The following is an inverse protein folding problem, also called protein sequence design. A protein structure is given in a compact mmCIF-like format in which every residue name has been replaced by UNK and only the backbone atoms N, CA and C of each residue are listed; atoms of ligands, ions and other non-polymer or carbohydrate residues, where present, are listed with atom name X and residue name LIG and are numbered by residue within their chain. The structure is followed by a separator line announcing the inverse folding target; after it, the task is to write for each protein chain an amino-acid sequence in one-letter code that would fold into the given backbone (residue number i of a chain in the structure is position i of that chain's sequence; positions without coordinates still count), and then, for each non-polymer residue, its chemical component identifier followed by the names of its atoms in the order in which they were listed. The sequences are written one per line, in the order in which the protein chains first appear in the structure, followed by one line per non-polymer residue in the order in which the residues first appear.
data_IF_622174868014
#
_entry.id   IF_622174868014
#
_cell.length_a   1.000
_cell.length_b   1.000
_cell.length_c   1.000
_cell.angle_alpha   90.00
_cell.angle_beta   90.00
_cell.angle_gamma   90.00
#
_symmetry.space_group_name_H-M   'P 1'
#
loop_
_entity.id
_entity.type
_entity.pdbx_description
1 polymer ?
#
# COMPACT_ATOMS: atom_id res chain seq x y z
N UNK A 1 7.21 1.81 -16.10
CA UNK A 1 6.79 3.50 -15.98
C UNK A 1 7.59 3.58 -14.51
N UNK A 2 8.59 4.34 -14.34
CA UNK A 2 9.31 4.81 -13.01
C UNK A 2 8.15 5.94 -12.75
N UNK A 3 8.10 6.27 -11.44
CA UNK A 3 7.53 7.44 -10.43
C UNK A 3 7.83 8.96 -10.74
N UNK A 4 9.95 8.79 -11.18
CA UNK A 4 10.16 9.93 -11.97
C UNK A 4 9.43 10.22 -13.04
N UNK A 5 9.35 9.62 -13.99
CA UNK A 5 8.67 9.64 -14.76
C UNK A 5 6.80 10.22 -14.94
N UNK A 6 5.96 9.30 -13.84
CA UNK A 6 4.92 9.46 -13.60
C UNK A 6 4.53 11.16 -13.10
N UNK A 7 5.46 11.79 -12.16
CA UNK A 7 5.44 12.57 -11.45
C UNK A 7 6.07 13.52 -11.72
N UNK A 8 6.76 14.00 -13.14
CA UNK A 8 8.26 14.71 -13.70
C UNK A 8 7.17 15.71 -13.49
N UNK A 9 6.05 16.32 -14.29
CA UNK A 9 5.63 17.79 -14.18
C UNK A 9 5.16 18.14 -13.00
N UNK A 10 5.42 17.75 -11.71
CA UNK A 10 5.16 17.79 -10.44
C UNK A 10 6.22 18.48 -9.91
N UNK A 11 7.95 17.51 -10.30
CA UNK A 11 8.90 17.80 -10.23
C UNK A 11 9.47 18.46 -10.56
N UNK A 12 9.17 19.11 -11.74
CA UNK A 12 9.75 20.33 -12.58
C UNK A 12 8.90 21.22 -12.04
N UNK A 13 8.02 21.71 -11.45
CA UNK A 13 6.92 22.88 -11.15
C UNK A 13 7.87 22.83 -10.02
N UNK A 14 8.00 22.06 -9.00
CA UNK A 14 8.76 21.92 -8.21
C UNK A 14 10.11 22.85 -7.75
N UNK A 15 11.20 22.31 -9.07
CA UNK A 15 12.56 22.92 -9.40
C UNK A 15 12.27 24.57 -9.77
N UNK A 16 11.59 24.65 -10.36
CA UNK A 16 11.45 26.09 -10.71
C UNK A 16 10.97 26.43 -9.93
N UNK A 17 9.89 26.54 -8.83
CA UNK A 17 10.19 27.35 -7.41
C UNK A 17 11.10 27.98 -6.74
N UNK A 18 12.58 27.42 -7.20
CA UNK A 18 13.39 27.63 -6.56
C UNK A 18 13.76 26.65 -4.75
N UNK A 19 12.17 26.23 -4.78
CA UNK A 19 12.28 25.11 -3.04
C UNK A 19 13.46 24.24 -3.12
N UNK A 20 13.68 24.56 -2.25
CA UNK A 20 14.67 22.63 -2.04
C UNK A 20 13.66 21.56 -2.12
N UNK A 21 14.28 20.81 -2.86
CA UNK A 21 13.71 19.51 -3.59
C UNK A 21 13.43 18.35 -1.71
N UNK A 22 12.72 19.16 -0.69
CA UNK A 22 11.74 18.09 0.06
C UNK A 22 10.03 17.54 0.08
N UNK A 23 10.61 16.99 -0.69
CA UNK A 23 9.13 16.63 -0.75
C UNK A 23 8.76 15.27 0.30
N UNK A 24 7.54 15.31 0.89
CA UNK A 24 7.13 14.25 1.57
C UNK A 24 5.90 13.69 1.23
N UNK A 25 5.24 12.26 1.66
CA UNK A 25 4.60 11.93 1.41
C UNK A 25 3.32 11.73 2.40
N UNK A 26 2.19 12.43 2.52
CA UNK A 26 0.66 12.23 3.08
C UNK A 26 0.37 10.59 2.91
N UNK A 27 -0.05 10.23 3.11
CA UNK A 27 -0.85 8.89 2.91
C UNK A 27 -2.51 9.31 2.38
N UNK A 28 -2.28 10.71 1.77
CA UNK A 28 -3.67 11.52 1.20
C UNK A 28 -3.15 11.79 -0.19
N UNK A 29 -3.42 10.73 -1.21
CA UNK A 29 -3.06 10.41 -2.83
C UNK A 29 -3.39 11.74 -3.57
N UNK A 30 -3.60 12.71 -3.01
CA UNK A 30 -4.19 14.14 -3.56
C UNK A 30 -2.54 15.25 -3.59
N UNK A 31 -1.90 14.66 -2.91
CA UNK A 31 -0.70 16.03 -2.48
C UNK A 31 0.47 15.76 -1.84
N UNK A 32 1.14 15.07 -2.92
CA UNK A 32 2.79 14.18 -2.91
C UNK A 32 3.65 14.88 -2.77
N UNK A 33 3.18 16.41 -3.01
CA UNK A 33 4.07 17.36 -2.69
C UNK A 33 3.96 18.72 -1.85
N UNK A 34 3.47 18.38 -0.85
CA UNK A 34 3.17 19.34 0.21
C UNK A 34 4.20 19.56 1.89
N UNK A 35 4.75 20.40 0.78
CA UNK A 35 5.72 20.87 2.45
C UNK A 35 6.80 19.76 3.07
N UNK A 36 7.87 19.82 2.89
CA UNK A 36 8.95 19.46 3.61
C UNK A 36 8.81 19.03 4.61
N UNK A 37 9.90 17.82 5.63
CA UNK A 37 10.27 17.81 6.56
C UNK A 37 10.30 19.17 7.84
N UNK A 38 9.54 20.05 7.96
CA UNK A 38 9.82 20.84 9.17
C UNK A 38 9.06 19.97 10.45
N UNK A 39 8.45 19.07 10.21
CA UNK A 39 7.64 18.21 11.20
C UNK A 39 7.43 16.85 11.12
N UNK A 40 8.94 16.00 12.28
CA UNK A 40 8.87 14.71 12.68
C UNK A 40 8.61 14.10 11.22
N UNK A 41 9.66 12.89 11.21
CA UNK A 41 9.86 12.12 10.25
C UNK A 41 9.31 10.88 10.60
N UNK A 42 7.70 11.35 11.65
CA UNK A 42 7.41 10.32 12.05
C UNK A 42 5.98 10.38 11.02
N UNK A 43 5.71 11.32 10.43
CA UNK A 43 4.09 10.93 9.34
C UNK A 43 4.70 10.98 8.02
N UNK A 44 6.14 10.79 8.01
CA UNK A 44 6.44 10.28 6.36
C UNK A 44 6.51 9.49 5.34
N UNK A 45 5.75 8.54 4.85
CA UNK A 45 5.54 7.12 4.36
C UNK A 45 6.69 6.95 3.75
N UNK A 46 7.68 7.73 2.90
CA UNK A 46 9.23 7.55 3.10
C UNK A 46 10.27 7.14 3.93
N UNK A 47 9.98 7.56 5.54
CA UNK A 47 10.96 7.62 6.52
C UNK A 47 10.24 6.74 7.78
N UNK A 48 9.19 5.77 7.55
CA UNK A 48 9.21 4.90 8.57
C UNK A 48 9.55 4.97 9.82
N UNK A 49 9.63 6.45 10.31
CA UNK A 49 9.56 6.57 11.58
C UNK A 49 11.39 6.51 12.07
N UNK A 50 12.41 5.67 11.74
CA UNK A 50 13.63 5.22 12.06
C UNK A 50 14.64 6.15 11.15
N UNK A 51 14.91 7.11 11.87
CA UNK A 51 16.02 7.96 11.89
C UNK A 51 17.04 7.44 11.26
N UNK A 52 17.41 6.19 12.19
CA UNK A 52 18.43 5.60 12.00
C UNK A 52 19.32 4.68 11.25
N UNK A 53 18.61 4.20 9.44
CA UNK A 53 18.81 3.45 8.66
C UNK A 53 18.97 4.19 7.33
N UNK A 54 18.50 4.80 7.10
CA UNK A 54 19.23 6.13 5.20
C UNK A 54 18.51 7.81 5.11
N UNK A 55 19.38 8.45 5.30
CA UNK A 55 19.73 9.50 4.60
C UNK A 55 17.92 9.61 3.99
N UNK A 56 16.78 10.67 4.28
CA UNK A 56 15.62 10.75 3.86
C UNK A 56 15.72 10.74 2.11
N UNK A 57 17.68 11.65 1.68
CA UNK A 57 17.67 11.65 0.22
C UNK A 57 17.97 10.49 -0.27
N UNK A 58 18.28 9.32 0.15
CA UNK A 58 18.72 8.19 -0.37
C UNK A 58 16.88 7.59 -0.98
N UNK A 59 16.45 7.63 0.35
CA UNK A 59 15.30 7.00 0.21
C UNK A 59 14.11 7.67 -1.02
N UNK A 60 14.30 8.98 -1.41
CA UNK A 60 13.67 9.39 -2.05
C UNK A 60 13.86 9.13 -3.07
N UNK A 61 15.13 9.24 -3.53
CA UNK A 61 15.64 8.75 -5.23
C UNK A 61 15.63 7.34 -5.08
N UNK A 62 15.78 6.79 -4.02
CA UNK A 62 14.99 5.16 -4.17
C UNK A 62 13.54 5.01 -4.52
N UNK A 63 12.84 5.55 -4.29
CA UNK A 63 11.78 5.64 -4.89
C UNK A 63 11.07 6.34 -5.86
N UNK A 64 11.91 7.74 -6.50
CA UNK A 64 12.04 8.17 -7.65
C UNK A 64 12.45 7.23 -8.72
N UNK A 65 13.16 6.36 -8.50
CA UNK A 65 13.89 5.13 -9.30
C UNK A 65 12.79 4.21 -9.32
N UNK A 66 12.01 3.74 -8.09
CA UNK A 66 11.32 2.88 -8.29
C UNK A 66 10.31 2.66 -9.25
N UNK A 67 9.68 1.35 -9.82
CA UNK A 67 8.66 1.24 -10.75
C UNK A 67 7.27 1.64 -9.97
N UNK A 68 6.85 2.71 -10.92
CA UNK A 68 4.86 3.23 -10.85
C UNK A 68 4.42 2.06 -10.64
N UNK A 69 3.15 2.19 -8.91
CA UNK A 69 2.00 1.05 -9.37
C UNK A 69 1.09 2.11 -9.13
N UNK A 70 0.24 1.58 -9.73
CA UNK A 70 -1.45 2.42 -9.54
C UNK A 70 -1.70 2.04 -8.13
N UNK A 71 -2.41 3.08 -7.54
CA UNK A 71 -3.18 2.73 -6.07
C UNK A 71 -4.07 1.78 -6.43
N UNK A 72 -4.64 0.70 -5.33
CA UNK A 72 -5.76 0.02 -5.22
C UNK A 72 -7.04 0.57 -5.16
N UNK A 73 -7.29 0.64 -6.21
CA UNK A 73 -8.89 1.18 -5.83
C UNK A 73 -9.98 -0.12 -4.71
N UNK A 74 -10.54 1.07 -3.50
CA UNK A 74 -11.06 0.07 -2.78
C UNK A 74 -12.13 0.81 -2.55
N UNK A 75 -13.46 -0.06 -2.49
CA UNK A 75 -15.14 0.58 -1.72
C UNK A 75 -14.74 0.95 -0.33
N UNK A 76 -15.69 1.66 0.11
CA UNK A 76 -15.36 2.14 1.46
C UNK A 76 -15.88 0.66 2.36
N UNK A 77 -16.55 -0.50 1.91
CA UNK A 77 -16.86 -1.58 2.52
C UNK A 77 -15.40 -2.33 2.27
N UNK A 78 -14.66 -2.69 1.73
CA UNK A 78 -13.12 -3.49 1.38
C UNK A 78 -12.30 -2.39 2.35
N UNK A 79 -11.98 -1.38 2.15
CA UNK A 79 -11.30 -0.37 3.23
C UNK A 79 -12.06 -0.63 4.75
N UNK A 80 -12.79 -0.88 5.07
CA UNK A 80 -13.16 -1.21 6.73
C UNK A 80 -13.23 -2.19 6.50
N UNK A 81 -13.24 -3.44 6.37
CA UNK A 81 -12.74 -4.45 6.77
C UNK A 81 -12.00 -4.81 6.81
N UNK A 82 -10.61 -4.19 5.83
CA UNK A 82 -8.88 -4.38 5.76
C UNK A 82 -8.89 -3.90 7.15
N UNK A 83 -9.58 -2.32 6.98
CA UNK A 83 -9.09 -1.93 8.89
C UNK A 83 -9.67 -2.69 9.71
N UNK A 84 -10.64 -3.25 10.12
CA UNK A 84 -11.06 -4.09 10.89
C UNK A 84 -9.91 -5.50 11.12
N UNK A 85 -9.99 -5.83 10.16
CA UNK A 85 -9.03 -7.36 10.04
C UNK A 85 -7.68 -7.22 10.52
N UNK A 86 -6.97 -5.58 10.39
CA UNK A 86 -5.60 -5.34 11.00
C UNK A 86 -5.74 -4.89 12.36
N UNK A 87 -6.98 -3.81 12.64
CA UNK A 87 -6.54 -3.51 13.65
C UNK A 87 -7.17 -4.74 15.03
N UNK A 88 -8.31 -4.85 14.95
CA UNK A 88 -8.82 -5.98 15.77
C UNK A 88 -8.89 -7.25 15.50
N UNK A 89 -8.44 -7.40 14.86
CA UNK A 89 -8.40 -8.83 14.63
C UNK A 89 -6.44 -9.54 14.12
N UNK A 90 -5.88 -8.51 14.22
CA UNK A 90 -4.42 -8.34 14.19
C UNK A 90 -3.73 -9.13 12.50
N UNK A 91 -4.72 -10.08 11.59
CA UNK A 91 -4.67 -10.55 10.52
C UNK A 91 -3.65 -9.07 9.20
N UNK A 92 -2.33 -9.55 8.91
CA UNK A 92 -1.84 -8.99 8.40
C UNK A 92 -1.71 -9.10 6.83
N UNK A 93 -2.11 -10.48 6.66
CA UNK A 93 -2.23 -10.84 5.21
C UNK A 93 -3.32 -11.13 4.72
N UNK A 94 -3.95 -10.70 2.78
CA UNK A 94 -4.69 -11.55 2.48
C UNK A 94 -4.55 -12.43 1.47
N UNK A 95 -5.02 -13.84 1.47
CA UNK A 95 -4.44 -14.03 -0.02
C UNK A 95 -5.67 -14.72 -0.81
N UNK A 96 -5.72 -15.14 -2.46
CA UNK A 96 -6.83 -15.71 -2.95
C UNK A 96 -6.33 -17.09 -3.36
N UNK A 97 -7.05 -18.63 -2.90
CA UNK A 97 -6.59 -19.57 -3.10
C UNK A 97 -7.25 -19.88 -4.69
N UNK A 98 -6.74 -20.77 -5.08
CA UNK A 98 -6.86 -21.52 -6.70
C UNK A 98 -8.16 -21.78 -6.69
N UNK A 99 -9.09 -21.57 -6.02
CA UNK A 99 -10.52 -22.28 -5.73
C UNK A 99 -11.12 -20.93 -5.78
N UNK A 100 -10.95 -19.22 -5.58
CA UNK A 100 -11.08 -18.43 -5.88
C UNK A 100 -11.68 -17.76 -3.87
N UNK A 101 -11.42 -19.27 -3.28
CA UNK A 101 -12.16 -18.24 -2.05
C UNK A 101 -10.67 -17.42 -1.36
N UNK A 102 -10.92 -16.64 -0.53
CA UNK A 102 -10.38 -15.55 0.11
C UNK A 102 -9.98 -16.34 1.66
N UNK A 103 -8.71 -15.81 1.82
CA UNK A 103 -8.04 -16.21 3.92
C UNK A 103 -7.55 -15.22 3.86
N UNK A 104 -7.65 -14.86 5.70
CA UNK A 104 -6.95 -13.52 5.93
C UNK A 104 -6.05 -14.86 7.08
N UNK A 105 -4.68 -13.98 6.84
CA UNK A 105 -3.15 -14.63 7.92
C UNK A 105 -2.89 -13.36 9.06
N UNK A 106 -2.45 -14.24 10.11
CA UNK A 106 -1.53 -13.22 10.67
C UNK A 106 0.02 -13.25 10.42
N UNK A 107 0.54 -14.11 9.97
CA UNK A 107 1.99 -14.48 9.21
C UNK A 107 2.04 -14.32 8.27
N UNK A 108 3.46 -13.67 7.46
CA UNK A 108 3.11 -14.01 6.28
C UNK A 108 3.05 -15.75 5.33
N UNK A 109 2.22 -16.12 5.17
CA UNK A 109 1.96 -17.22 4.36
C UNK A 109 2.70 -17.28 3.10
N UNK A 110 3.21 -18.45 2.90
CA UNK A 110 3.74 -19.13 1.40
C UNK A 110 3.13 -19.49 0.52
N UNK A 111 3.44 -19.57 -0.64
CA UNK A 111 2.38 -20.09 -1.91
C UNK A 111 3.06 -21.39 -2.20
N UNK A 112 2.64 -22.42 -2.27
CA UNK A 112 2.87 -23.79 -3.21
C UNK A 112 2.28 -24.30 -3.65
N UNK A 113 2.20 -24.90 -4.56
CA UNK A 113 1.96 -25.53 -6.01
C UNK A 113 -0.01 -25.93 -5.76
N UNK A 114 -0.25 -25.42 -4.64
CA UNK A 114 -1.18 -25.85 -4.26
C UNK A 114 -2.92 -25.42 -3.85
N UNK A 115 -1.80 -24.51 -2.78
CA UNK A 115 -2.61 -23.68 -1.81
C UNK A 115 -1.43 -22.91 -1.59
N UNK A 116 -1.96 -21.75 -0.33
CA UNK A 116 -1.23 -20.33 1.09
C UNK A 116 -1.30 -21.99 2.04
N UNK A 117 0.10 -21.64 2.69
CA UNK A 117 0.37 -21.85 3.69
C UNK A 117 1.31 -21.11 5.35
N UNK A 118 0.66 -20.93 6.53
CA UNK A 118 1.45 -20.32 6.91
C UNK A 118 1.83 -21.37 8.62
N UNK A 119 2.27 -21.08 9.19
CA UNK A 119 2.51 -21.74 10.60
C UNK A 119 1.31 -21.29 11.44
N UNK A 120 0.35 -20.66 11.41
CA UNK A 120 -0.75 -19.84 11.91
C UNK A 120 -1.63 -19.78 11.70
N UNK A 121 -3.05 -19.29 12.49
CA UNK A 121 -4.47 -19.36 12.46
C UNK A 121 -4.47 -19.18 10.81
N UNK A 122 -5.01 -19.60 10.13
CA UNK A 122 -6.07 -18.62 9.03
C UNK A 122 -7.10 -18.42 9.26
N UNK A 123 -8.12 -17.37 8.90
CA UNK A 123 -9.32 -17.28 8.79
C UNK A 123 -10.02 -17.60 7.20
N UNK A 124 -10.49 -18.02 7.02
CA UNK A 124 -11.73 -18.02 5.53
C UNK A 124 -12.46 -16.78 5.87
N UNK A 125 -12.39 -16.23 4.72
CA UNK A 125 -13.13 -14.77 4.14
C UNK A 125 -14.29 -15.07 3.05
N UNK A 126 -15.04 -16.50 3.27
CA UNK A 126 -15.91 -16.74 2.24
C UNK A 126 -16.62 -16.00 1.96
N UNK A 127 -17.22 -15.22 2.80
CA UNK A 127 -18.54 -14.13 2.72
C UNK A 127 -18.31 -13.16 1.80
N UNK A 128 -16.65 -12.45 1.30
CA UNK A 128 -15.99 -11.46 0.89
C UNK A 128 -15.45 -11.85 -0.31
N UNK A 129 -15.68 -13.47 -1.21
CA UNK A 129 -14.89 -13.76 -1.90
C UNK A 129 -15.39 -12.98 -2.75
N UNK A 130 -16.23 -12.19 -3.58
CA UNK A 130 -16.94 -11.38 -4.58
C UNK A 130 -16.19 -10.09 -4.60
N UNK A 131 -15.67 -9.71 -3.07
CA UNK A 131 -14.62 -8.65 -2.89
C UNK A 131 -13.20 -8.91 -3.04
N UNK A 132 -12.30 -7.51 -2.93
CA UNK A 132 -10.81 -8.07 -3.44
C UNK A 132 -10.28 -8.09 -4.53
N UNK A 133 -10.87 -8.33 -5.54
CA UNK A 133 -10.94 -8.44 -7.00
C UNK A 133 -9.14 -8.00 -7.98
N UNK A 134 -8.52 -7.34 -6.89
CA UNK A 134 -6.96 -6.81 -7.03
C UNK A 134 -6.18 -7.76 -6.30
N UNK A 135 -7.12 -9.01 -5.26
CA UNK A 135 -5.80 -10.22 -5.13
C UNK A 135 -6.65 -11.59 -5.54
N UNK A 136 -5.38 -12.12 -6.88
CA UNK A 136 -5.15 -12.90 -7.42
C UNK A 136 -4.71 -14.13 -6.93
N UNK A 137 -4.87 -15.60 -7.40
CA UNK A 137 -3.97 -16.88 -6.99
C UNK A 137 -3.04 -16.69 -8.11
N UNK A 138 -2.65 -16.18 -8.93
CA UNK A 138 -1.30 -16.15 -9.50
C UNK A 138 -0.53 -14.70 -9.18
N UNK A 139 -0.88 -13.94 -7.91
CA UNK A 139 -0.04 -13.55 -7.17
C UNK A 139 1.20 -14.13 -6.21
N UNK A 140 2.36 -13.71 -6.95
CA UNK A 140 3.87 -14.70 -6.37
C UNK A 140 3.37 -14.29 -4.78
N UNK A 141 3.48 -13.17 -4.49
CA UNK A 141 3.36 -12.69 -2.72
C UNK A 141 2.40 -12.57 -1.81
N UNK A 142 1.82 -13.08 -0.89
CA UNK A 142 0.37 -12.64 -0.39
C UNK A 142 0.14 -11.49 -0.49
N UNK A 143 -0.74 -10.50 -0.03
CA UNK A 143 -1.14 -8.90 -0.21
C UNK A 143 -1.28 -8.75 1.05
N UNK A 144 -0.36 -7.50 1.70
CA UNK A 144 -0.27 -7.13 2.82
C UNK A 144 -1.10 -5.99 3.12
N UNK A 145 -2.04 -6.29 3.75
CA UNK A 145 -3.15 -5.47 4.48
C UNK A 145 -2.69 -3.80 4.95
N UNK A 146 -1.98 -3.84 5.43
CA UNK A 146 -0.94 -2.62 6.03
C UNK A 146 -0.27 -2.13 4.82
N UNK A 147 0.76 -2.41 3.73
CA UNK A 147 0.81 -1.19 2.59
C UNK A 147 -0.39 -1.45 1.49
N UNK A 148 -1.84 -2.18 1.76
CA UNK A 148 -2.80 -1.63 0.84
C UNK A 148 -3.49 -0.87 1.22
N UNK A 149 -3.79 -0.58 2.96
CA UNK A 149 -4.22 0.38 3.22
C UNK A 149 -3.66 2.23 3.24
N UNK A 150 -2.25 1.74 3.12
CA UNK A 150 -1.16 2.66 3.22
C UNK A 150 -1.30 3.49 1.75
N UNK A 151 -1.67 2.85 0.66
CA UNK A 151 -1.36 2.77 -0.79
C UNK A 151 -2.75 2.93 -1.53
N UNK A 152 -3.99 2.84 -1.12
CA UNK A 152 -5.39 2.09 -1.84
C UNK A 152 -5.79 3.75 -2.16
N UNK A 153 -6.95 4.14 -2.56
CA UNK A 153 -7.71 4.89 -3.09
C UNK A 153 -9.27 4.54 -2.97
N UNK A 154 -9.56 5.12 -1.88
CA UNK A 154 -10.71 4.74 -1.25
C UNK A 154 -12.22 5.37 -2.15
N UNK A 155 -12.96 4.75 -3.03
CA UNK A 155 -14.13 5.36 -4.17
C UNK A 155 -15.28 4.35 -3.74
N UNK A 156 -16.24 5.78 -3.56
CA UNK A 156 -17.49 5.59 -3.13
C UNK A 156 -18.06 4.98 -4.09
N UNK A 157 -18.73 3.97 -4.11
CA UNK A 157 -19.42 2.88 -4.42
C UNK A 157 -21.08 3.98 -5.12
N UNK A 158 -21.28 5.13 -5.99
CA UNK A 158 -22.07 6.01 -6.38
C UNK A 158 -22.82 4.64 -7.25
N UNK A 159 -23.83 4.33 -6.86
CA UNK A 159 -25.05 3.70 -7.26
C UNK A 159 -24.98 4.58 -8.98
N UNK A 160 -25.00 4.08 -10.17
CA UNK A 160 -25.38 4.00 -11.13
C UNK A 160 -27.14 3.74 -11.42
#
# INVERSE_FOLDING_TARGET
MLNAEKYRSQILEFIDKEKTMYFSFKNDNANMFNQCCETNCYYCALCSGDSTKEPCTITRIKWLLSEYKEPVKLTELEHGILEYLLEKKQYRFVVRERNGYLYAYINKPRKYDKAWQALTCMRSMSLFDDLFQFIQWEDEEPTSIEEVLNSCEVVNDAKE
#
